data_IF_070225949754
#
_entry.id   IF_070225949754
#
_cell.length_a   1.000
_cell.length_b   1.000
_cell.length_c   1.000
_cell.angle_alpha   90.00
_cell.angle_beta   90.00
_cell.angle_gamma   90.00
#
_symmetry.space_group_name_H-M   'P 1'
#
loop_
_entity.id
_entity.type
_entity.pdbx_description
1 polymer ?
#
# COMPACT_ATOMS: atom_id res chain seq x y z
N UNK A 1 4.47 -12.42 -1.40
CA UNK A 1 4.52 -13.41 -0.22
C UNK A 1 6.24 -13.22 0.35
N UNK A 2 6.31 -13.28 1.36
CA UNK A 2 7.32 -13.39 1.83
C UNK A 2 7.22 -14.75 2.55
N UNK A 3 8.94 -14.93 1.99
CA UNK A 3 9.30 -15.88 1.88
C UNK A 3 9.88 -16.55 2.96
N UNK A 4 10.31 -15.50 4.15
CA UNK A 4 11.14 -16.19 5.19
C UNK A 4 10.39 -16.15 6.30
N UNK A 5 8.82 -16.00 6.14
CA UNK A 5 7.87 -16.51 7.40
C UNK A 5 6.53 -17.22 6.46
N UNK A 6 7.26 -17.70 5.34
CA UNK A 6 5.62 -18.61 4.35
C UNK A 6 4.74 -17.46 4.55
N UNK A 7 4.42 -16.36 4.66
CA UNK A 7 3.60 -15.51 4.62
C UNK A 7 2.46 -15.01 3.23
N UNK A 8 1.84 -15.20 2.83
CA UNK A 8 0.69 -14.65 1.74
C UNK A 8 0.28 -13.17 2.23
N UNK A 9 0.58 -12.35 1.94
CA UNK A 9 -0.48 -10.82 1.99
C UNK A 9 -1.29 -10.53 0.69
N UNK A 10 -2.61 -10.51 0.97
CA UNK A 10 -3.35 -10.04 -0.51
C UNK A 10 -4.20 -8.60 0.13
N UNK A 11 -4.21 -7.30 -0.70
CA UNK A 11 -4.75 -6.63 -0.55
C UNK A 11 -6.24 -6.82 -1.05
N UNK A 12 -7.40 -6.29 0.03
CA UNK A 12 -8.47 -6.44 -0.91
C UNK A 12 -9.36 -5.48 -0.76
N UNK A 13 -9.52 -4.69 -1.14
CA UNK A 13 -10.36 -3.20 -0.78
C UNK A 13 -12.11 -3.48 -0.56
N UNK A 14 -12.42 -4.44 -1.00
CA UNK A 14 -13.46 -4.87 -0.27
C UNK A 14 -13.78 -5.41 0.92
N UNK A 15 -12.71 -5.59 1.63
CA UNK A 15 -12.97 -5.53 2.78
C UNK A 15 -12.22 -4.65 3.61
N UNK A 16 -11.57 -3.31 2.99
CA UNK A 16 -10.80 -2.80 3.31
C UNK A 16 -9.83 -2.97 4.29
N UNK A 17 -8.84 -4.38 3.55
CA UNK A 17 -7.84 -5.16 4.35
C UNK A 17 -6.95 -5.32 3.82
N UNK A 18 -6.20 -6.17 4.28
CA UNK A 18 -4.99 -6.93 3.44
C UNK A 18 -5.28 -8.21 4.62
N UNK A 19 -5.56 -9.37 3.83
CA UNK A 19 -5.40 -10.44 4.30
C UNK A 19 -4.11 -11.19 4.20
N UNK A 20 -3.79 -11.91 5.65
CA UNK A 20 -2.64 -12.44 5.83
C UNK A 20 -3.39 -14.10 5.81
N UNK A 21 -2.87 -15.05 5.24
CA UNK A 21 -2.39 -16.87 5.04
C UNK A 21 -1.07 -17.08 5.27
N UNK A 22 -1.18 -18.47 5.92
CA UNK A 22 -0.28 -19.23 6.07
C UNK A 22 -0.14 -19.91 4.47
N UNK A 23 0.95 -19.23 4.00
CA UNK A 23 1.17 -19.88 2.78
C UNK A 23 2.07 -21.56 2.48
N UNK A 24 2.31 -21.91 4.03
CA UNK A 24 2.77 -23.59 3.55
C UNK A 24 1.62 -24.22 3.81
N UNK A 25 0.71 -24.28 4.53
CA UNK A 25 -0.68 -25.06 5.56
C UNK A 25 -1.60 -24.37 4.75
N UNK A 26 -2.06 -23.50 3.97
CA UNK A 26 -3.09 -22.77 3.09
C UNK A 26 -4.10 -22.24 3.84
N UNK A 27 -3.77 -21.40 4.80
CA UNK A 27 -4.59 -21.31 6.17
C UNK A 27 -4.72 -19.40 5.97
N UNK A 28 -5.85 -19.41 6.23
CA UNK A 28 -6.33 -17.79 6.53
C UNK A 28 -5.87 -17.72 7.87
N UNK A 29 -5.65 -16.89 8.22
CA UNK A 29 -4.33 -16.26 9.49
C UNK A 29 -5.13 -15.27 10.13
N UNK A 30 -5.59 -14.31 9.27
CA UNK A 30 -6.69 -12.92 10.08
C UNK A 30 -6.37 -11.78 8.59
N UNK A 31 -6.89 -10.47 9.46
CA UNK A 31 -6.63 -9.30 8.19
C UNK A 31 -5.90 -8.28 9.01
N UNK A 32 -5.74 -7.33 8.66
CA UNK A 32 -5.00 -6.26 8.82
C UNK A 32 -6.07 -5.15 8.16
N UNK A 33 -6.49 -4.39 8.86
CA UNK A 33 -7.71 -3.25 8.35
C UNK A 33 -7.06 -1.80 9.12
N UNK A 34 -7.77 -0.77 8.81
CA UNK A 34 -7.67 0.46 9.11
C UNK A 34 -7.52 1.69 7.39
N UNK A 35 -7.53 0.19 6.36
CA UNK A 35 -7.52 0.89 5.00
C UNK A 35 -9.26 1.61 4.56
N UNK A 36 -9.18 2.40 3.52
CA UNK A 36 -10.44 3.29 2.89
C UNK A 36 -10.92 2.27 2.56
N UNK A 37 -11.02 1.04 1.99
CA UNK A 37 -12.51 0.36 1.51
C UNK A 37 -12.62 0.65 -0.16
N UNK A 38 -13.78 0.04 -0.73
CA UNK A 38 -14.21 0.67 -2.04
C UNK A 38 -14.85 1.88 -1.70
N UNK A 39 -14.22 2.92 -2.26
CA UNK A 39 -14.85 4.07 -2.93
C UNK A 39 -16.26 4.29 -2.75
N UNK A 40 -16.93 4.93 -1.89
CA UNK A 40 -18.51 5.38 -1.14
C UNK A 40 -19.26 5.95 -2.96
N UNK A 41 -20.09 6.12 -3.40
CA UNK A 41 -21.34 7.00 -4.37
C UNK A 41 -20.54 8.41 -4.40
N UNK A 42 -20.42 8.53 -2.88
CA UNK A 42 -20.10 10.46 -3.08
C UNK A 42 -18.42 10.53 -2.61
N UNK A 43 -17.60 9.43 -3.27
CA UNK A 43 -16.53 9.50 -3.48
C UNK A 43 -15.47 10.06 -4.25
N UNK A 44 -15.07 11.92 -4.35
CA UNK A 44 -14.80 12.53 -5.18
C UNK A 44 -14.23 12.54 -6.08
N UNK A 45 -13.53 10.50 -5.94
CA UNK A 45 -12.68 9.85 -6.71
C UNK A 45 -13.18 8.64 -6.91
N UNK A 46 -14.63 8.67 -6.88
CA UNK A 46 -15.74 7.55 -7.16
C UNK A 46 -15.26 5.85 -6.41
N UNK A 47 -16.00 5.11 -7.29
CA UNK A 47 -15.80 3.95 -6.37
C UNK A 47 -14.42 3.37 -7.00
N UNK A 48 -13.79 3.40 -8.23
CA UNK A 48 -12.55 3.05 -8.84
C UNK A 48 -11.47 3.81 -7.83
N UNK A 49 -11.03 5.13 -8.36
CA UNK A 49 -10.19 5.73 -8.10
C UNK A 49 -10.19 6.15 -6.74
N UNK A 50 -11.29 5.68 -5.49
CA UNK A 50 -11.31 6.04 -4.11
C UNK A 50 -11.00 4.41 -3.67
N UNK A 51 -10.61 4.03 -4.40
CA UNK A 51 -10.23 2.49 -3.38
C UNK A 51 -9.44 2.06 -2.88
N UNK A 52 -8.60 1.41 -1.61
CA UNK A 52 -7.52 0.85 -1.24
C UNK A 52 -8.20 -0.39 -0.24
N UNK A 53 -7.05 -0.97 0.30
CA UNK A 53 -5.81 -0.70 -0.60
C UNK A 53 -5.40 -1.57 -2.37
N UNK A 54 -4.59 -1.38 -2.63
CA UNK A 54 -4.45 -1.71 -4.03
C UNK A 54 -2.93 -2.39 -4.26
N UNK A 55 -1.72 -1.81 -4.40
CA UNK A 55 -0.53 -2.28 -4.06
C UNK A 55 -0.27 -2.63 -2.57
N UNK A 56 0.06 -3.67 -2.47
CA UNK A 56 1.14 -3.90 -1.02
C UNK A 56 2.03 -5.07 -1.25
N UNK A 57 2.81 -4.65 -0.80
CA UNK A 57 4.83 -5.25 -0.10
C UNK A 57 5.02 -5.52 1.10
N UNK A 58 5.66 -6.58 1.31
CA UNK A 58 6.62 -6.46 2.90
C UNK A 58 8.26 -6.44 2.51
N UNK A 59 8.59 -5.58 3.19
CA UNK A 59 10.32 -5.06 3.38
C UNK A 59 10.60 -6.19 4.16
N UNK A 60 12.00 -6.49 4.00
CA UNK A 60 12.88 -7.26 4.70
C UNK A 60 12.82 -7.28 6.54
N UNK A 61 12.61 -5.68 6.86
CA UNK A 61 12.34 -5.15 8.26
C UNK A 61 10.87 -5.51 8.45
N UNK A 62 10.26 -6.69 7.73
CA UNK A 62 9.22 -6.88 8.49
C UNK A 62 7.92 -5.48 8.44
N UNK A 63 8.02 -4.66 7.46
CA UNK A 63 6.74 -3.29 7.63
C UNK A 63 5.91 -3.93 6.25
N UNK A 64 5.15 -4.05 6.71
CA UNK A 64 3.90 -4.33 5.72
C UNK A 64 3.79 -2.74 4.52
N UNK A 65 3.56 -2.39 3.33
CA UNK A 65 3.59 -1.22 2.70
C UNK A 65 2.47 -1.31 2.16
N UNK A 66 1.79 -0.24 2.06
CA UNK A 66 0.62 -0.63 1.28
C UNK A 66 -0.10 0.48 0.68
N UNK A 67 -1.11 0.74 -0.36
CA UNK A 67 -1.35 1.78 -1.23
C UNK A 67 -2.62 2.13 -0.74
N UNK A 68 -2.97 2.90 -0.92
CA UNK A 68 -4.61 2.86 -0.08
C UNK A 68 -5.14 4.32 -1.06
N UNK A 69 -6.61 4.92 -1.15
CA UNK A 69 -7.22 5.61 -1.29
C UNK A 69 -6.57 7.15 -1.13
N UNK A 70 -6.96 7.98 -1.95
CA UNK A 70 -6.69 9.35 -1.60
C UNK A 70 -5.15 9.49 -1.64
N UNK A 71 -4.41 8.80 -2.61
CA UNK A 71 -3.34 9.24 -2.44
C UNK A 71 -2.57 8.63 -1.22
N UNK A 72 -2.65 8.35 -0.30
CA UNK A 72 -1.99 7.57 0.81
C UNK A 72 -1.10 6.07 0.89
N UNK A 73 -0.09 5.61 1.55
CA UNK A 73 0.25 4.85 1.50
C UNK A 73 0.73 4.84 3.27
N UNK A 74 -0.22 3.18 3.41
CA UNK A 74 0.38 3.05 5.12
C UNK A 74 1.36 2.21 5.55
N UNK A 75 2.11 2.36 6.50
CA UNK A 75 2.82 1.68 6.97
C UNK A 75 2.41 1.13 8.19
N UNK A 76 2.97 -0.45 8.44
CA UNK A 76 2.21 -1.00 9.52
C UNK A 76 3.74 -2.01 9.89
N UNK A 77 4.45 -2.00 11.11
CA UNK A 77 5.30 -3.07 11.75
C UNK A 77 4.60 -3.92 12.00
N UNK A 78 5.12 -5.45 11.44
CA UNK A 78 4.89 -6.49 11.66
C UNK A 78 5.79 -7.52 12.25
N UNK A 79 6.49 -7.20 13.13
CA UNK A 79 7.73 -7.26 14.20
C UNK A 79 6.51 -7.95 15.47
N UNK A 80 5.99 -7.28 15.98
CA UNK A 80 5.09 -7.88 17.11
C UNK A 80 3.88 -8.96 16.75
N UNK A 81 3.56 -8.39 15.45
CA UNK A 81 2.21 -8.62 14.92
C UNK A 81 1.66 -10.05 15.13
N UNK A 82 0.83 -10.61 15.70
CA UNK A 82 -0.04 -12.13 15.48
C UNK A 82 -1.23 -12.64 15.12
N UNK A 83 -1.93 -13.20 14.20
CA UNK A 83 -3.23 -13.54 14.29
C UNK A 83 -4.12 -13.02 15.40
N UNK A 84 -4.95 -12.78 15.37
CA UNK A 84 -5.66 -12.48 13.98
C UNK A 84 -5.88 -11.21 13.21
N UNK A 85 -4.18 -11.02 13.74
CA UNK A 85 -3.55 -9.46 13.08
C UNK A 85 -4.67 -8.29 13.92
N UNK A 86 -5.61 -8.24 14.78
CA UNK A 86 -6.31 -6.94 15.02
C UNK A 86 -5.85 -6.14 15.42
N UNK A 87 -4.63 -5.83 16.45
CA UNK A 87 -4.05 -5.06 16.88
C UNK A 87 -3.16 -4.28 16.22
N UNK A 88 -3.00 -4.60 14.59
CA UNK A 88 -1.99 -4.26 13.95
C UNK A 88 -2.46 -2.81 13.37
N UNK A 89 -2.14 -1.43 14.00
CA UNK A 89 -2.24 -0.27 13.53
C UNK A 89 -1.23 0.39 12.25
N UNK A 90 -1.47 1.31 11.43
CA UNK A 90 -0.54 1.94 10.89
C UNK A 90 0.86 2.86 11.98
N UNK A 91 1.89 2.90 11.65
CA UNK A 91 2.95 3.23 12.50
C UNK A 91 3.24 4.65 11.01
N UNK A 92 2.63 4.73 10.02
CA UNK A 92 3.07 5.77 9.25
C UNK A 92 1.98 6.21 8.63
N UNK A 93 1.05 7.24 7.63
CA UNK A 93 0.30 7.27 6.87
C UNK A 93 0.84 8.48 6.22
N UNK A 94 1.61 8.44 5.07
CA UNK A 94 2.10 9.17 3.97
C UNK A 94 1.53 9.59 2.90
N UNK A 95 1.46 10.88 2.39
CA UNK A 95 0.45 11.24 1.39
C UNK A 95 1.58 11.66 0.29
N UNK A 96 1.59 10.97 -1.14
CA UNK A 96 1.90 11.14 -2.09
C UNK A 96 1.63 12.15 -2.91
N UNK A 97 0.41 12.74 -2.36
CA UNK A 97 -0.09 14.21 -3.17
C UNK A 97 -1.18 13.95 -4.48
N UNK A 98 -1.14 12.93 -4.73
CA UNK A 98 -2.34 12.56 -5.74
C UNK A 98 -3.69 12.94 -4.38
N UNK A 99 -4.80 13.03 -5.64
CA UNK A 99 -5.79 13.37 -4.91
C UNK A 99 -6.84 12.08 -4.89
N UNK A 100 -6.46 10.97 -5.71
CA UNK A 100 -7.17 9.64 -5.73
C UNK A 100 -6.09 8.32 -5.33
N UNK A 101 -6.61 7.89 -5.55
CA UNK A 101 -6.02 6.14 -5.40
C UNK A 101 -4.13 6.90 -5.90
N UNK A 102 -3.44 6.08 -4.66
CA UNK A 102 -2.27 5.53 -5.22
C UNK A 102 -2.38 3.87 -5.59
N UNK A 103 -1.65 3.54 -6.35
CA UNK A 103 -2.15 2.35 -7.05
C UNK A 103 -0.74 1.12 -6.75
N UNK A 104 0.13 1.22 -7.60
CA UNK A 104 1.18 0.60 -7.46
C UNK A 104 2.19 0.55 -7.09
N UNK A 105 2.89 -0.48 -5.95
CA UNK A 105 4.16 0.13 -5.04
C UNK A 105 5.28 -1.37 -5.65
N UNK A 106 6.46 -0.65 -5.52
CA UNK A 106 7.42 -1.52 -5.04
C UNK A 106 8.91 -1.03 -4.22
N UNK A 107 9.50 -1.72 -4.50
CA UNK A 107 10.84 -1.28 -3.29
C UNK A 107 11.89 -1.92 -3.51
N UNK A 108 12.92 -0.75 -3.87
CA UNK A 108 14.29 -0.81 -4.02
C UNK A 108 14.75 -1.16 -2.76
N UNK A 109 15.23 -2.39 -2.39
CA UNK A 109 16.70 -2.55 -1.01
C UNK A 109 17.82 -2.40 -1.17
N UNK A 110 18.63 -1.79 -1.87
CA UNK A 110 19.78 -1.09 -2.16
C UNK A 110 19.67 0.46 -1.39
N UNK A 111 18.79 0.88 -2.11
CA UNK A 111 18.43 2.40 -1.67
C UNK A 111 17.96 2.72 -0.83
N UNK A 112 16.92 1.70 -0.82
CA UNK A 112 15.93 2.00 0.78
C UNK A 112 14.85 3.13 0.02
N UNK A 113 14.57 2.48 -1.02
CA UNK A 113 13.49 4.10 -1.47
C UNK A 113 12.08 2.59 -2.03
N UNK A 114 10.76 3.47 -1.70
CA UNK A 114 9.53 2.63 -2.09
C UNK A 114 9.30 3.62 -3.30
N UNK A 115 8.67 3.29 -4.16
CA UNK A 115 8.22 3.45 -5.29
C UNK A 115 6.76 3.28 -5.61
N UNK A 116 5.83 4.53 -5.61
CA UNK A 116 4.19 4.51 -5.58
C UNK A 116 3.50 4.95 -7.39
N UNK A 117 2.79 4.34 -7.82
CA UNK A 117 2.08 4.60 -9.02
C UNK A 117 1.22 5.28 -8.51
N UNK A 118 0.57 6.90 -8.94
CA UNK A 118 -0.68 7.50 -8.93
C UNK A 118 -1.11 7.96 -10.27
N UNK A 119 -1.55 6.60 -11.22
CA UNK A 119 -2.20 6.99 -12.49
C UNK A 119 -3.54 7.70 -12.63
N UNK A 120 -4.43 7.93 -11.55
CA UNK A 120 -5.72 8.50 -11.60
C UNK A 120 -5.28 10.20 -11.79
N UNK A 121 -3.75 10.55 -11.86
CA UNK A 121 -3.46 12.07 -11.66
C UNK A 121 -3.31 12.22 -13.11
N UNK A 122 -3.38 13.95 -13.38
CA UNK A 122 -3.41 14.26 -14.90
C UNK A 122 -1.97 15.70 -15.04
N UNK A 123 -1.31 15.12 -15.36
CA UNK A 123 -0.41 13.72 -15.49
C UNK A 123 -0.64 12.87 -14.50
N UNK A 124 -0.25 11.68 -14.63
CA UNK A 124 -0.07 10.73 -13.74
C UNK A 124 2.00 10.85 -13.22
N UNK A 125 1.68 10.24 -12.30
CA UNK A 125 3.34 10.50 -11.30
C UNK A 125 3.86 9.13 -10.95
N UNK A 126 4.96 8.97 -10.31
CA UNK A 126 5.44 7.97 -9.15
C UNK A 126 6.02 9.19 -8.35
N UNK A 127 5.50 8.46 -7.36
CA UNK A 127 6.48 9.29 -6.39
C UNK A 127 7.32 8.31 -5.24
N UNK A 128 8.55 8.64 -5.16
CA UNK A 128 9.96 7.87 -4.45
C UNK A 128 9.78 8.88 -2.55
N UNK A 129 9.64 7.22 -2.11
CA UNK A 129 9.34 7.47 -0.39
C UNK A 129 10.64 6.96 0.28
N UNK A 130 11.21 7.19 0.88
CA UNK A 130 12.45 6.64 1.89
C UNK A 130 11.45 5.40 2.55
N UNK A 131 11.91 4.11 2.07
CA UNK A 131 12.01 3.55 2.96
C UNK A 131 12.16 3.27 4.83
N UNK A 132 13.10 4.13 5.23
CA UNK A 132 13.54 4.31 6.35
C UNK A 132 13.14 5.93 7.12
N UNK A 133 12.56 5.80 8.39
CA UNK A 133 11.94 6.70 9.18
C UNK A 133 12.72 7.87 9.04
N UNK A 134 11.94 9.05 9.35
CA UNK A 134 10.59 9.29 8.73
C UNK A 134 9.78 9.40 7.39
N UNK A 135 9.71 8.54 6.63
CA UNK A 135 9.49 7.92 5.75
C UNK A 135 9.29 8.95 4.74
N UNK A 136 10.22 9.81 4.73
CA UNK A 136 10.27 11.09 3.68
C UNK A 136 9.83 11.46 2.40
N UNK A 137 8.89 12.09 1.57
CA UNK A 137 8.74 12.06 0.18
C UNK A 137 10.09 12.17 -0.45
N UNK A 138 10.93 11.68 -1.09
CA UNK A 138 11.93 12.21 -1.87
C UNK A 138 11.66 12.76 -3.15
N UNK A 139 11.09 12.18 -3.77
CA UNK A 139 10.31 12.89 -5.40
C UNK A 139 9.09 12.52 -5.86
N UNK A 140 8.46 13.28 -6.84
CA UNK A 140 7.41 13.19 -7.63
C UNK A 140 8.08 13.41 -9.18
N UNK A 141 7.70 12.25 -9.75
CA UNK A 141 8.44 11.91 -11.31
C UNK A 141 7.43 11.74 -12.19
N UNK A 142 6.98 12.92 -12.58
CA UNK A 142 5.79 12.90 -13.57
C UNK A 142 6.04 12.64 -14.86
N UNK A 143 4.70 12.12 -15.40
CA UNK A 143 4.89 11.19 -17.04
C UNK A 143 3.83 12.15 -17.84
N UNK A 144 4.50 13.99 -18.18
CA UNK A 144 3.33 14.35 -18.98
C UNK A 144 2.47 13.66 -20.34
N UNK A 145 3.18 12.70 -21.00
CA UNK A 145 3.01 12.53 -22.35
C UNK A 145 2.57 10.82 -21.73
N UNK A 146 2.23 10.51 -21.24
CA UNK A 146 1.67 9.15 -20.53
C UNK A 146 0.29 8.79 -21.04
N UNK A 147 -0.48 7.85 -21.81
CA UNK A 147 -1.46 7.62 -22.41
C UNK A 147 -1.76 6.31 -21.44
N UNK A 148 -1.36 5.67 -20.80
CA UNK A 148 -1.33 5.02 -19.42
C UNK A 148 0.01 4.98 -18.59
N UNK A 149 -1.01 4.68 -17.46
CA UNK A 149 0.31 4.37 -16.03
C UNK A 149 -0.53 3.58 -15.10
N UNK A 150 0.32 2.37 -14.51
CA UNK A 150 -0.08 1.97 -13.25
C UNK A 150 0.72 2.48 -12.05
#
# INVERSE_FOLDING_TARGET
MDQGRARYYLGEAGNAGVDVFDAENDVFLGRITGFHGVGAPDDPCGRIQGMGPSGILVTPNNQLWATDAHGTVKVFDLTNAQPPFSSVSPIATISTGAQCRSDEIGFDPKDHVIMVGNPAEHPPFATLISSDSPYSVLARIPFPDARGFE
#
